data_IF_164495025424
#
_entry.id   IF_164495025424
#
_cell.length_a   1.000
_cell.length_b   1.000
_cell.length_c   1.000
_cell.angle_alpha   90.00
_cell.angle_beta   90.00
_cell.angle_gamma   90.00
#
_symmetry.space_group_name_H-M   'P 1'
#
loop_
_entity.id
_entity.type
_entity.pdbx_description
1 polymer ?
#
# COMPACT_ATOMS: atom_id res chain seq x y z
N UNK A 1 -110.12 41.04 24.59
CA UNK A 1 -108.54 42.04 25.31
C UNK A 1 -107.65 40.34 25.60
N UNK A 2 -108.46 39.39 26.05
CA UNK A 2 -107.85 38.57 26.88
C UNK A 2 -107.11 37.14 25.88
N UNK A 3 -107.62 37.32 24.96
CA UNK A 3 -107.24 35.72 23.85
C UNK A 3 -105.84 36.43 23.28
N UNK A 4 -105.32 37.64 23.26
CA UNK A 4 -104.05 38.00 22.38
C UNK A 4 -102.91 37.46 23.35
N UNK A 5 -103.32 38.09 24.51
CA UNK A 5 -101.71 37.20 25.60
C UNK A 5 -101.42 36.13 25.97
N UNK A 6 -102.75 35.15 26.21
CA UNK A 6 -101.97 33.86 25.86
C UNK A 6 -101.55 33.58 24.78
N UNK A 7 -101.15 33.91 23.70
CA UNK A 7 -100.58 33.35 22.36
C UNK A 7 -99.03 34.34 22.34
N UNK A 8 -99.25 34.79 22.79
CA UNK A 8 -97.50 35.26 22.59
C UNK A 8 -97.01 34.86 24.04
N UNK A 9 -97.25 34.31 25.23
CA UNK A 9 -96.56 33.31 26.10
C UNK A 9 -96.29 32.68 25.66
N UNK A 10 -97.44 31.63 25.22
CA UNK A 10 -97.22 30.50 24.72
C UNK A 10 -96.03 30.13 23.39
N UNK A 11 -95.77 31.16 22.68
CA UNK A 11 -94.45 31.01 21.46
C UNK A 11 -93.36 31.97 22.00
N UNK A 12 -93.22 32.18 23.28
CA UNK A 12 -91.90 32.81 24.13
C UNK A 12 -91.41 31.37 25.16
N UNK A 13 -92.53 30.49 25.62
CA UNK A 13 -92.16 29.86 25.80
C UNK A 13 -91.47 28.26 25.18
N UNK A 14 -92.00 28.14 24.20
CA UNK A 14 -91.37 27.22 23.28
C UNK A 14 -89.92 27.61 22.80
N UNK A 15 -89.94 29.05 22.46
CA UNK A 15 -88.23 29.40 22.18
C UNK A 15 -88.00 29.50 22.89
N UNK A 16 -87.66 29.71 24.05
CA UNK A 16 -86.87 29.65 25.38
C UNK A 16 -86.82 27.95 25.33
N UNK A 17 -87.37 26.95 25.18
CA UNK A 17 -87.08 25.49 25.56
C UNK A 17 -86.56 24.64 24.25
N UNK A 18 -86.93 25.27 23.00
CA UNK A 18 -86.18 25.31 22.41
C UNK A 18 -84.90 25.96 22.21
N UNK A 19 -84.41 26.99 22.79
CA UNK A 19 -83.19 27.44 22.30
C UNK A 19 -82.70 26.53 23.77
N UNK A 20 -82.89 26.48 24.98
CA UNK A 20 -82.76 25.43 25.78
C UNK A 20 -82.06 24.02 25.85
N UNK A 21 -82.98 23.56 24.82
CA UNK A 21 -82.66 21.87 24.40
C UNK A 21 -81.59 22.44 23.42
N UNK A 22 -81.17 23.00 22.45
CA UNK A 22 -80.46 23.44 21.13
C UNK A 22 -79.25 23.65 22.21
N UNK A 23 -79.12 24.25 23.36
CA UNK A 23 -77.58 24.81 24.36
C UNK A 23 -76.96 23.70 24.42
N UNK A 24 -77.68 22.57 25.20
CA UNK A 24 -77.67 21.44 25.79
C UNK A 24 -76.86 20.40 24.79
N UNK A 25 -77.88 20.30 23.59
CA UNK A 25 -77.55 19.31 22.17
C UNK A 25 -75.64 19.53 21.94
N UNK A 26 -75.84 21.15 21.94
CA UNK A 26 -74.50 21.75 21.45
C UNK A 26 -73.64 21.33 22.52
N UNK A 27 -73.58 21.62 24.09
CA UNK A 27 -72.71 21.44 25.12
C UNK A 27 -72.41 19.62 25.06
N UNK A 28 -73.55 18.58 25.03
CA UNK A 28 -73.11 17.57 24.94
C UNK A 28 -72.36 16.56 23.72
N UNK A 29 -72.46 18.04 22.36
CA UNK A 29 -71.60 17.53 21.20
C UNK A 29 -70.34 17.69 21.03
N UNK A 30 -70.13 19.03 21.88
CA UNK A 30 -68.86 19.28 22.17
C UNK A 30 -68.15 18.92 22.96
N UNK A 31 -68.60 17.97 24.43
CA UNK A 31 -68.45 17.35 24.95
C UNK A 31 -67.54 15.87 24.37
N UNK A 32 -68.60 15.42 23.80
CA UNK A 32 -68.60 14.34 22.66
C UNK A 32 -67.21 14.12 21.54
N UNK A 33 -66.84 15.36 21.25
CA UNK A 33 -66.04 16.24 20.09
C UNK A 33 -64.67 16.10 20.75
N UNK A 34 -64.86 16.87 22.45
CA UNK A 34 -63.45 16.47 22.68
C UNK A 34 -63.19 15.22 23.24
N UNK A 35 -63.86 14.44 23.58
CA UNK A 35 -63.52 13.50 24.62
C UNK A 35 -62.78 12.46 23.11
N UNK A 36 -63.39 12.51 22.15
CA UNK A 36 -62.65 11.66 21.01
C UNK A 36 -61.75 12.43 20.49
N UNK A 37 -61.39 13.56 20.20
CA UNK A 37 -60.12 14.49 20.22
C UNK A 37 -59.17 13.57 20.99
N UNK A 38 -59.12 13.56 22.33
CA UNK A 38 -58.72 13.45 23.28
C UNK A 38 -58.06 11.71 23.21
N UNK A 39 -59.27 10.65 22.99
CA UNK A 39 -58.80 9.66 22.83
C UNK A 39 -57.97 9.22 21.48
N UNK A 40 -58.08 9.97 20.03
CA UNK A 40 -57.29 10.47 19.27
C UNK A 40 -56.21 10.41 19.98
N UNK A 41 -55.47 11.61 20.31
CA UNK A 41 -54.70 11.97 20.69
C UNK A 41 -53.59 11.37 21.62
N UNK A 42 -54.44 10.39 22.77
CA UNK A 42 -54.01 9.58 23.48
C UNK A 42 -53.33 8.31 22.57
N UNK A 43 -54.10 7.83 21.72
CA UNK A 43 -53.84 6.72 20.51
C UNK A 43 -52.83 7.21 19.72
N UNK A 44 -52.49 8.00 19.04
CA UNK A 44 -51.36 8.91 18.56
C UNK A 44 -50.24 8.60 19.23
N UNK A 45 -50.31 9.41 20.00
CA UNK A 45 -48.89 9.34 21.00
C UNK A 45 -48.48 8.04 21.43
N UNK A 46 -49.72 6.99 21.67
CA UNK A 46 -48.49 5.29 22.39
C UNK A 46 -48.23 5.12 21.32
N UNK A 47 -48.52 5.37 19.85
CA UNK A 47 -48.07 4.74 18.35
C UNK A 47 -46.74 5.38 18.46
N UNK A 48 -46.95 6.66 18.65
CA UNK A 48 -45.79 7.34 18.26
C UNK A 48 -44.32 7.11 19.00
N UNK A 49 -44.71 6.84 21.03
CA UNK A 49 -43.55 6.61 21.82
C UNK A 49 -43.62 4.43 21.44
N UNK A 50 -44.49 3.71 20.68
CA UNK A 50 -44.01 2.48 20.80
C UNK A 50 -42.54 2.44 19.23
N UNK A 51 -43.36 3.50 18.40
CA UNK A 51 -42.16 3.87 17.60
C UNK A 51 -40.94 4.04 18.35
N UNK A 52 -40.54 4.57 19.04
CA UNK A 52 -39.15 5.11 19.44
C UNK A 52 -38.62 3.84 19.93
N UNK A 53 -39.07 2.73 20.77
CA UNK A 53 -39.26 1.61 21.32
C UNK A 53 -38.16 0.66 20.30
N UNK A 54 -38.71 0.77 18.95
CA UNK A 54 -37.51 -0.30 17.85
C UNK A 54 -36.45 0.37 17.94
N UNK A 55 -35.60 -0.13 19.09
CA UNK A 55 -34.10 -0.04 18.72
C UNK A 55 -34.14 -1.24 18.39
N UNK A 56 -33.41 -0.92 16.68
CA UNK A 56 -32.73 -1.72 16.06
C UNK A 56 -31.71 -2.30 16.65
N UNK A 57 -32.20 -3.83 17.35
CA UNK A 57 -30.46 -4.72 17.31
C UNK A 57 -29.89 -4.91 16.67
N UNK A 58 -29.04 -3.79 16.58
CA UNK A 58 -27.78 -3.48 15.64
C UNK A 58 -27.63 -5.07 15.48
N UNK A 59 -27.66 -6.16 14.50
CA UNK A 59 -26.97 -7.41 14.44
C UNK A 59 -25.04 -7.07 14.45
N UNK A 60 -24.56 -7.76 15.41
CA UNK A 60 -23.67 -7.22 15.62
C UNK A 60 -22.75 -7.47 14.44
N UNK A 61 -22.27 -6.45 13.42
CA UNK A 61 -21.75 -6.61 12.32
C UNK A 61 -19.95 -7.42 13.28
N UNK A 62 -20.16 -8.28 12.97
CA UNK A 62 -18.64 -8.73 13.26
C UNK A 62 -17.57 -8.32 12.06
N UNK A 63 -17.17 -7.02 12.33
CA UNK A 63 -16.07 -6.90 11.31
C UNK A 63 -15.20 -7.87 11.71
N UNK A 64 -14.93 -9.20 10.50
CA UNK A 64 -14.23 -9.55 10.48
C UNK A 64 -12.59 -8.98 10.16
N UNK A 65 -12.13 -8.14 10.32
CA UNK A 65 -11.23 -7.87 9.57
C UNK A 65 -10.08 -8.88 9.49
N UNK A 66 -10.44 -9.26 8.18
CA UNK A 66 -9.75 -10.25 7.49
C UNK A 66 -7.89 -9.98 6.78
N UNK A 67 -6.85 -9.77 7.68
CA UNK A 67 -5.93 -9.73 7.50
C UNK A 67 -4.85 -10.82 6.52
N UNK A 68 -5.17 -10.10 4.88
CA UNK A 68 -4.78 -11.08 3.89
C UNK A 68 -2.96 -10.31 3.77
N UNK A 69 -1.86 -11.22 3.97
CA UNK A 69 -0.92 -10.99 4.09
C UNK A 69 0.00 -11.17 2.53
N UNK A 70 0.03 -10.38 1.50
CA UNK A 70 0.33 -10.19 0.48
C UNK A 70 1.49 -10.70 0.19
N UNK A 71 2.06 -11.03 -0.52
CA UNK A 71 3.45 -11.59 -1.16
C UNK A 71 3.73 -11.67 -2.84
N UNK A 72 4.95 -10.93 -3.72
CA UNK A 72 4.85 -11.15 -4.95
C UNK A 72 6.02 -12.41 -5.09
N UNK A 73 6.03 -13.16 -6.01
CA UNK A 73 7.09 -14.34 -6.26
C UNK A 73 7.35 -14.82 -7.26
N UNK A 74 8.30 -15.05 -7.41
CA UNK A 74 9.21 -15.71 -8.91
C UNK A 74 9.51 -16.69 -8.96
N UNK A 75 9.25 -17.59 -9.90
CA UNK A 75 9.55 -19.23 -10.09
C UNK A 75 10.08 -19.67 -10.56
N UNK A 76 11.71 -20.33 -10.87
CA UNK A 76 13.15 -20.87 -11.49
C UNK A 76 12.72 -22.27 -11.44
N UNK A 77 13.66 -22.78 -12.68
CA UNK A 77 13.80 -24.20 -13.36
C UNK A 77 15.27 -23.77 -12.41
N UNK A 78 15.56 -25.67 -12.55
CA UNK A 78 17.22 -25.31 -12.30
C UNK A 78 18.04 -25.10 -13.31
N UNK A 79 17.68 -24.67 -14.45
CA UNK A 79 18.59 -24.35 -15.49
C UNK A 79 18.38 -22.22 -15.68
N UNK A 80 17.52 -22.02 -14.06
CA UNK A 80 17.37 -20.45 -14.13
C UNK A 80 16.10 -19.83 -14.86
N UNK A 81 15.50 -20.63 -15.56
CA UNK A 81 14.71 -20.00 -16.67
C UNK A 81 13.49 -20.02 -15.49
N UNK A 82 12.14 -18.86 -15.82
CA UNK A 82 11.39 -18.40 -15.38
C UNK A 82 10.03 -19.61 -15.41
N UNK A 83 9.60 -20.01 -14.84
CA UNK A 83 8.28 -21.16 -15.03
C UNK A 83 7.04 -20.55 -14.69
N UNK A 84 6.26 -20.36 -15.64
CA UNK A 84 5.09 -19.83 -15.55
C UNK A 84 3.98 -21.14 -15.52
N UNK A 85 2.78 -20.28 -15.55
CA UNK A 85 1.36 -21.52 -15.62
C UNK A 85 1.35 -22.55 -14.49
N UNK A 86 2.24 -21.85 -13.30
CA UNK A 86 1.50 -22.80 -11.67
C UNK A 86 0.42 -22.25 -11.52
N UNK A 87 0.01 -23.20 -10.96
CA UNK A 87 -1.56 -22.61 -9.77
C UNK A 87 -1.48 -22.43 -8.22
N UNK A 88 -2.62 -22.21 -7.51
CA UNK A 88 -2.27 -22.01 -5.85
C UNK A 88 -2.40 -23.30 -5.58
N UNK A 89 -2.46 -24.73 -6.09
CA UNK A 89 -1.91 -26.46 -5.45
C UNK A 89 -0.83 -26.30 -5.82
N UNK A 90 0.35 -25.79 -6.47
CA UNK A 90 1.65 -25.58 -6.61
C UNK A 90 2.46 -25.49 -5.54
N UNK A 91 1.76 -24.19 -4.28
CA UNK A 91 2.50 -23.85 -3.41
C UNK A 91 2.21 -23.74 -1.72
N UNK A 92 2.78 -23.94 -1.10
CA UNK A 92 2.69 -23.86 0.15
C UNK A 92 3.47 -22.50 1.02
N UNK A 93 2.94 -22.40 2.07
CA UNK A 93 3.00 -21.35 2.43
C UNK A 93 3.23 -21.61 4.17
N UNK A 94 4.37 -21.25 4.56
CA UNK A 94 4.74 -21.26 6.02
C UNK A 94 5.26 -20.37 7.13
N UNK A 95 4.57 -19.88 7.69
CA UNK A 95 4.56 -18.26 8.65
C UNK A 95 5.09 -19.16 9.77
N UNK A 96 6.01 -18.52 10.63
CA UNK A 96 6.54 -18.48 11.55
C UNK A 96 6.77 -20.47 12.02
N UNK A 97 7.24 -21.74 11.21
CA UNK A 97 6.72 -22.97 11.51
C UNK A 97 5.58 -23.54 11.44
N UNK A 98 4.46 -22.77 11.35
CA UNK A 98 2.53 -23.19 10.77
C UNK A 98 2.58 -23.03 9.51
N UNK A 99 1.46 -23.90 8.84
CA UNK A 99 1.39 -24.08 7.55
C UNK A 99 0.37 -22.73 7.62
N UNK A 100 -0.07 -22.22 6.39
CA UNK A 100 -0.96 -20.81 5.86
C UNK A 100 -1.78 -21.09 4.94
N UNK A 101 -3.26 -20.99 5.05
CA UNK A 101 -3.90 -21.34 3.79
C UNK A 101 -4.21 -20.52 2.85
N UNK A 102 -3.14 -20.31 1.64
CA UNK A 102 -3.61 -19.03 0.29
C UNK A 102 -5.17 -18.94 0.30
N UNK A 103 -5.25 -17.53 0.16
CA UNK A 103 -6.87 -17.08 -0.13
C UNK A 103 -7.01 -16.64 -1.42
N UNK A 104 -5.62 -16.07 -1.84
CA UNK A 104 -5.43 -15.45 -3.50
C UNK A 104 -4.18 -15.64 -3.97
N UNK A 105 -4.71 -15.99 -5.27
CA UNK A 105 -3.34 -16.43 -6.41
C UNK A 105 -3.73 -15.85 -7.55
N UNK A 106 -2.99 -15.13 -8.24
CA UNK A 106 -2.87 -14.69 -9.75
C UNK A 106 -1.62 -14.87 -10.15
N UNK A 107 -1.55 -14.59 -11.30
CA UNK A 107 -0.88 -14.40 -12.39
C UNK A 107 -0.81 -13.43 -13.16
N UNK A 108 -0.22 -12.15 -12.78
CA UNK A 108 -0.99 -11.04 -13.82
C UNK A 108 0.47 -10.44 -14.27
N UNK A 109 0.67 -10.56 -15.11
CA UNK A 109 2.03 -10.14 -16.14
C UNK A 109 1.89 -8.73 -16.70
N UNK A 110 0.89 -8.16 -16.45
CA UNK A 110 0.18 -6.53 -17.07
C UNK A 110 0.55 -5.82 -16.33
N UNK A 111 0.47 -6.03 -14.75
CA UNK A 111 0.69 -4.65 -14.47
C UNK A 111 1.99 -3.89 -14.43
N UNK A 112 1.60 -2.75 -14.86
CA UNK A 112 2.97 -1.76 -15.00
C UNK A 112 3.60 -1.78 -13.79
N UNK A 113 4.93 -1.28 -13.98
CA UNK A 113 6.23 -0.94 -12.72
C UNK A 113 5.95 0.34 -12.75
N UNK A 114 6.30 0.34 -11.16
CA UNK A 114 7.11 2.06 -11.09
C UNK A 114 8.32 1.68 -10.17
N UNK A 115 9.08 1.90 -10.69
CA UNK A 115 11.00 1.46 -10.84
C UNK A 115 11.35 2.65 -10.15
N UNK A 116 11.98 2.78 -8.81
CA UNK A 116 13.42 3.83 -8.52
C UNK A 116 14.76 3.53 -8.55
N UNK A 117 15.31 4.03 -9.35
CA UNK A 117 17.07 4.27 -9.27
C UNK A 117 17.35 4.62 -8.16
N UNK A 118 18.17 3.95 -7.53
CA UNK A 118 18.73 4.32 -6.20
C UNK A 118 20.15 4.26 -6.65
N UNK A 119 21.14 5.45 -6.92
CA UNK A 119 22.40 5.64 -7.49
C UNK A 119 23.33 6.55 -6.49
N UNK A 120 24.38 5.60 -6.16
CA UNK A 120 25.42 6.15 -5.96
C UNK A 120 26.68 6.83 -6.16
N UNK A 121 26.25 8.11 -5.96
CA UNK A 121 27.40 9.16 -6.51
C UNK A 121 28.61 9.56 -4.96
N UNK A 122 28.91 8.38 -3.83
CA UNK A 122 30.02 8.64 -2.99
C UNK A 122 31.62 8.83 -3.40
N UNK A 123 32.11 9.23 -3.07
CA UNK A 123 33.55 9.31 -3.42
C UNK A 123 34.44 7.83 -3.75
N UNK A 124 33.73 6.72 -3.40
CA UNK A 124 34.32 5.82 -3.95
C UNK A 124 33.54 4.83 -5.41
N UNK A 125 32.44 5.72 -5.44
CA UNK A 125 32.03 5.44 -7.05
C UNK A 125 31.98 6.63 -7.89
N UNK A 126 33.10 7.43 -7.85
CA UNK A 126 33.52 8.80 -8.45
C UNK A 126 34.01 8.00 -10.23
N UNK A 127 34.67 6.72 -10.07
CA UNK A 127 35.09 6.35 -10.82
C UNK A 127 34.34 5.60 -11.40
N UNK A 128 32.85 5.26 -11.28
CA UNK A 128 32.29 4.52 -12.19
C UNK A 128 31.10 5.21 -12.85
N UNK A 129 31.01 6.72 -12.65
CA UNK A 129 30.12 7.63 -12.98
C UNK A 129 29.20 7.45 -14.53
N UNK A 130 30.32 6.81 -15.42
CA UNK A 130 30.09 6.41 -16.49
C UNK A 130 29.95 5.57 -16.87
N UNK A 131 30.18 4.25 -16.06
CA UNK A 131 29.47 2.82 -15.54
C UNK A 131 28.11 2.65 -15.78
N UNK A 132 27.76 3.79 -14.41
CA UNK A 132 26.68 3.60 -13.75
C UNK A 132 25.09 4.03 -15.30
N UNK A 133 25.64 5.63 -16.19
CA UNK A 133 24.85 6.02 -16.63
C UNK A 133 24.77 4.99 -17.95
N UNK A 134 25.67 4.47 -18.49
CA UNK A 134 25.71 3.44 -19.61
C UNK A 134 24.47 1.86 -18.69
N UNK A 135 25.03 1.49 -17.84
CA UNK A 135 23.79 0.57 -17.40
C UNK A 135 22.77 1.04 -16.89
N UNK A 136 22.46 2.44 -16.05
CA UNK A 136 20.96 2.42 -16.59
C UNK A 136 20.35 2.57 -17.06
N UNK A 137 20.91 3.52 -18.80
CA UNK A 137 20.40 3.40 -20.19
C UNK A 137 20.29 2.27 -20.71
N UNK A 138 21.44 1.22 -20.69
CA UNK A 138 21.02 -0.43 -20.97
C UNK A 138 19.25 -0.85 -19.78
N UNK A 139 19.59 -0.36 -19.24
CA UNK A 139 18.54 -1.61 -18.22
C UNK A 139 16.91 -0.59 -18.51
N UNK A 140 17.12 0.84 -18.82
CA UNK A 140 15.64 1.87 -18.97
C UNK A 140 15.29 1.09 -20.64
N UNK A 141 16.03 1.09 -21.47
CA UNK A 141 15.81 0.66 -22.50
C UNK A 141 15.64 -0.50 -22.72
N UNK A 142 15.68 -1.56 -21.95
CA UNK A 142 15.05 -2.75 -21.45
C UNK A 142 14.12 -2.92 -21.30
N UNK A 143 13.88 -2.62 -19.98
CA UNK A 143 12.98 -2.79 -18.81
C UNK A 143 11.58 -1.73 -19.09
N UNK A 144 11.87 -0.44 -19.37
CA UNK A 144 10.51 0.50 -18.95
C UNK A 144 9.84 0.44 -20.57
N UNK A 145 8.20 -0.20 -20.21
CA UNK A 145 7.46 -0.01 -21.59
C UNK A 145 6.47 0.83 -21.10
N UNK A 146 5.19 1.68 -22.24
CA UNK A 146 4.84 3.20 -22.18
C UNK A 146 4.29 3.15 -20.72
N UNK A 147 3.81 2.66 -20.08
CA UNK A 147 3.00 2.28 -18.91
C UNK A 147 3.77 2.30 -17.77
N UNK A 148 5.02 2.06 -17.94
CA UNK A 148 5.88 2.33 -16.75
C UNK A 148 5.97 3.36 -15.97
N UNK A 149 6.82 3.79 -14.90
CA UNK A 149 7.32 4.98 -14.47
C UNK A 149 8.54 4.27 -13.57
N UNK A 150 9.19 5.55 -14.21
CA UNK A 150 10.51 5.37 -12.96
C UNK A 150 11.39 6.44 -12.44
N UNK A 151 11.97 6.55 -11.25
CA UNK A 151 12.01 7.91 -10.73
C UNK A 151 13.90 7.95 -10.73
N UNK A 152 14.53 8.75 -10.49
CA UNK A 152 15.98 8.73 -10.07
C UNK A 152 16.24 9.15 -9.27
N UNK A 153 16.33 8.82 -7.42
CA UNK A 153 17.65 9.18 -6.34
C UNK A 153 19.42 9.10 -6.78
N UNK A 154 19.93 10.38 -6.89
CA UNK A 154 21.19 10.38 -6.27
C UNK A 154 21.53 10.30 -4.99
N UNK A 155 22.36 9.84 -4.23
CA UNK A 155 22.62 10.20 -3.17
C UNK A 155 24.17 9.86 -3.06
N UNK A 156 24.67 10.69 -1.71
CA UNK A 156 26.02 10.99 -0.96
C UNK A 156 25.90 11.42 -0.14
N UNK A 157 26.62 12.63 0.10
CA UNK A 157 26.22 13.64 1.23
C UNK A 157 24.63 14.60 1.42
N UNK A 158 23.96 13.82 0.50
CA UNK A 158 22.51 14.67 0.32
C UNK A 158 21.60 13.50 -0.92
N UNK A 159 20.25 13.21 -0.88
CA UNK A 159 19.15 12.77 -1.41
C UNK A 159 18.85 13.88 -2.09
N UNK A 160 19.39 13.63 -3.60
CA UNK A 160 18.82 14.60 -4.47
C UNK A 160 18.11 13.37 -5.70
N UNK A 161 16.27 14.05 -5.61
CA UNK A 161 15.53 13.50 -6.68
C UNK A 161 15.95 14.31 -7.85
N UNK A 162 16.76 13.73 -8.98
CA UNK A 162 17.19 14.32 -10.02
C UNK A 162 16.34 13.78 -11.33
N UNK A 163 15.19 12.93 -10.91
CA UNK A 163 13.83 13.04 -11.70
C UNK A 163 12.67 12.71 -11.38
N UNK A 164 12.07 12.66 -11.00
CA UNK A 164 10.73 12.67 -11.10
C UNK A 164 10.15 11.70 -11.36
N UNK A 165 8.77 10.57 -10.78
CA UNK A 165 7.92 9.74 -11.69
C UNK A 165 8.04 10.06 -13.31
N UNK A 166 8.50 9.29 -14.22
CA UNK A 166 8.35 9.42 -15.77
C UNK A 166 8.26 7.89 -16.35
N UNK A 167 7.32 8.16 -17.50
CA UNK A 167 8.04 6.77 -18.40
C UNK A 167 8.78 7.12 -19.38
N UNK A 168 9.62 8.30 -19.41
CA UNK A 168 10.61 8.83 -20.27
C UNK A 168 12.05 8.94 -19.93
N UNK A 169 12.59 7.70 -20.46
CA UNK A 169 14.11 7.32 -20.39
C UNK A 169 15.14 8.77 -20.54
N UNK A 170 14.52 9.19 -21.70
CA UNK A 170 15.60 10.31 -21.66
C UNK A 170 15.37 11.51 -20.96
N UNK A 171 14.42 11.61 -20.11
CA UNK A 171 14.04 12.59 -19.02
C UNK A 171 14.98 12.36 -17.94
N UNK A 172 15.17 10.81 -17.52
CA UNK A 172 15.39 10.29 -16.32
C UNK A 172 17.15 10.33 -16.92
N UNK A 173 17.53 10.16 -17.72
CA UNK A 173 18.70 10.07 -18.09
C UNK A 173 19.45 11.65 -18.40
N UNK A 174 18.80 12.91 -18.56
CA UNK A 174 19.04 14.30 -18.61
C UNK A 174 19.09 14.86 -17.31
N UNK A 175 18.36 13.93 -16.22
CA UNK A 175 18.71 14.73 -14.84
C UNK A 175 19.91 13.52 -14.26
N UNK A 176 20.17 12.56 -14.43
CA UNK A 176 21.25 11.55 -13.83
C UNK A 176 22.48 12.60 -14.89
N UNK A 177 22.51 12.65 -15.56
CA UNK A 177 24.10 13.68 -16.96
C UNK A 177 24.06 14.92 -16.40
N UNK A 178 22.79 15.62 -16.10
CA UNK A 178 23.26 16.89 -15.43
C UNK A 178 23.89 16.24 -14.09
N UNK A 179 23.06 16.46 -13.14
CA UNK A 179 23.67 16.00 -11.92
C UNK A 179 25.33 15.48 -11.87
N UNK A 180 25.64 14.25 -12.66
CA UNK A 180 26.98 14.27 -12.86
C UNK A 180 28.14 15.27 -12.97
N UNK A 181 27.40 16.40 -14.19
CA UNK A 181 28.02 17.92 -14.18
C UNK A 181 28.29 18.85 -13.63
N UNK A 182 27.50 18.36 -12.66
CA UNK A 182 27.84 19.22 -11.03
C UNK A 182 26.54 19.76 -11.14
N UNK A 183 25.49 20.03 -11.83
CA UNK A 183 24.04 20.91 -11.14
C UNK A 183 23.75 19.86 -9.82
N UNK A 184 23.38 20.86 -8.91
CA UNK A 184 23.01 20.50 -7.85
C UNK A 184 21.58 21.13 -7.31
N UNK A 185 20.97 22.05 -8.66
CA UNK A 185 19.88 22.13 -8.19
C UNK A 185 18.59 21.25 -8.11
N UNK A 186 18.53 20.14 -7.42
CA UNK A 186 17.29 19.59 -7.47
C UNK A 186 16.76 19.36 -6.20
N UNK A 187 15.88 18.63 -6.20
CA UNK A 187 15.18 18.65 -4.68
C UNK A 187 15.66 17.51 -3.80
N UNK A 188 15.90 17.79 -2.45
CA UNK A 188 16.26 16.53 -1.64
C UNK A 188 14.84 16.05 -1.09
N UNK A 189 14.98 14.90 -0.66
CA UNK A 189 13.79 13.98 -0.14
C UNK A 189 14.55 13.53 0.74
N UNK A 190 14.11 13.44 1.94
CA UNK A 190 13.89 13.10 3.24
C UNK A 190 14.66 13.93 4.09
N UNK A 191 15.30 14.28 5.42
CA UNK A 191 15.89 15.23 6.46
C UNK A 191 16.50 16.06 5.45
N UNK A 192 16.80 17.42 5.29
CA UNK A 192 17.65 18.14 4.89
C UNK A 192 18.70 18.34 5.74
N UNK A 193 19.56 17.19 6.08
CA UNK A 193 20.58 17.39 7.03
C UNK A 193 21.43 17.81 6.25
N UNK A 194 23.29 17.99 6.77
CA UNK A 194 24.55 18.04 6.19
C UNK A 194 25.13 17.14 7.18
N UNK A 195 25.46 15.91 6.08
CA UNK A 195 25.90 14.54 6.35
C UNK A 195 27.72 14.82 5.99
N UNK A 196 28.29 15.29 7.07
CA UNK A 196 29.58 15.33 6.39
C UNK A 196 30.45 14.24 6.07
N UNK A 197 29.95 13.01 6.18
CA UNK A 197 30.61 11.90 5.39
C UNK A 197 29.62 11.09 4.52
N UNK A 198 29.81 10.77 2.99
CA UNK A 198 29.04 10.69 2.05
C UNK A 198 28.78 9.37 1.65
N UNK A 199 28.03 8.39 2.37
CA UNK A 199 27.17 7.56 2.00
C UNK A 199 26.30 6.79 3.00
N UNK A 200 24.82 7.24 2.09
CA UNK A 200 23.67 7.70 3.35
C UNK A 200 22.57 6.18 2.39
N UNK A 201 22.84 5.13 2.01
CA UNK A 201 22.43 3.73 1.44
C UNK A 201 21.18 3.93 1.88
N UNK A 202 21.14 3.27 3.33
CA UNK A 202 20.23 3.15 3.81
C UNK A 202 18.80 4.05 4.04
N UNK A 203 19.06 5.67 3.97
CA UNK A 203 18.33 6.76 3.86
C UNK A 203 17.68 6.90 2.71
N UNK A 204 18.84 6.26 1.68
CA UNK A 204 18.51 6.91 -0.07
C UNK A 204 17.39 5.61 -0.06
N UNK A 205 17.49 4.28 0.43
CA UNK A 205 16.45 3.18 0.29
C UNK A 205 14.88 3.57 0.77
N UNK A 206 15.23 3.84 2.35
CA UNK A 206 14.25 4.04 3.32
C UNK A 206 13.19 5.30 2.43
N UNK A 207 13.58 6.19 2.16
CA UNK A 207 13.03 7.37 1.91
C UNK A 207 12.62 7.21 0.27
N UNK A 208 13.17 6.39 -0.61
CA UNK A 208 12.76 5.79 -2.14
C UNK A 208 11.56 5.49 -1.61
N UNK A 209 11.37 4.63 -0.60
CA UNK A 209 10.20 4.10 -0.99
C UNK A 209 9.30 4.38 -0.12
N UNK A 210 9.58 4.85 0.77
CA UNK A 210 7.90 5.95 2.22
C UNK A 210 7.72 7.10 1.35
N UNK A 211 8.55 7.44 0.90
CA UNK A 211 7.86 8.81 -0.51
C UNK A 211 7.46 8.91 -1.74
N UNK A 212 8.34 7.71 -2.35
CA UNK A 212 7.92 7.81 -3.43
C UNK A 212 7.45 6.35 -4.23
N UNK A 213 7.40 5.39 -3.34
CA UNK A 213 6.25 3.82 -3.34
C UNK A 213 5.89 3.35 -3.32
N UNK A 214 5.67 4.25 -1.64
CA UNK A 214 4.48 3.18 -0.73
C UNK A 214 3.08 3.54 -1.06
N UNK A 215 2.97 4.65 -1.09
CA UNK A 215 1.69 5.05 -1.80
C UNK A 215 0.78 4.96 -3.05
N UNK A 216 1.53 3.88 -3.73
CA UNK A 216 1.44 3.81 -5.14
C UNK A 216 0.65 2.56 -4.94
N UNK A 217 -0.41 2.20 -5.90
CA UNK A 217 -1.31 1.20 -5.76
C UNK A 217 -1.38 0.44 -7.20
N UNK A 218 -1.59 -0.95 -7.48
CA UNK A 218 -2.06 -1.20 -8.43
C UNK A 218 -0.89 -1.35 -10.01
N UNK A 219 0.61 -1.37 -9.25
CA UNK A 219 1.77 -1.19 -10.06
C UNK A 219 2.68 -2.10 -9.01
N UNK A 220 3.63 -2.87 -9.89
CA UNK A 220 4.56 -3.64 -9.43
C UNK A 220 5.65 -2.62 -9.10
N UNK A 221 6.08 -2.66 -7.91
CA UNK A 221 7.06 -1.89 -7.09
C UNK A 221 8.73 -2.34 -6.78
N UNK A 222 9.25 -1.25 -7.64
CA UNK A 222 10.64 -2.30 -7.53
C UNK A 222 12.01 -1.06 -7.12
N UNK A 223 13.05 -1.43 -6.52
CA UNK A 223 14.35 -0.32 -6.33
C UNK A 223 15.54 -1.39 -6.80
N UNK A 224 15.86 -0.39 -7.92
CA UNK A 224 17.60 -1.01 -7.91
C UNK A 224 18.64 -0.22 -8.18
N UNK A 225 19.38 -0.27 -6.82
CA UNK A 225 20.13 0.34 -6.16
C UNK A 225 21.87 -0.07 -7.63
N UNK A 226 22.42 1.12 -7.34
CA UNK A 226 23.88 0.74 -8.02
C UNK A 226 24.76 1.35 -7.28
N UNK A 227 25.32 0.83 -6.16
CA UNK A 227 26.18 0.84 -5.36
C UNK A 227 27.24 0.22 -4.95
N UNK A 228 28.15 0.10 -4.24
CA UNK A 228 29.00 -1.14 -3.83
C UNK A 228 29.23 -1.38 -2.40
N UNK A 229 27.57 -0.98 -1.57
CA UNK A 229 27.03 -0.86 -0.53
C UNK A 229 27.76 -0.63 0.83
N UNK A 230 28.34 0.29 0.54
CA UNK A 230 29.20 0.62 1.56
C UNK A 230 28.33 1.85 1.83
N UNK A 231 28.16 2.10 3.68
CA UNK A 231 27.31 2.69 4.35
C UNK A 231 27.75 3.35 5.18
N UNK A 232 28.02 4.84 5.96
CA UNK A 232 28.24 5.27 6.91
C UNK A 232 27.90 6.59 7.53
N UNK A 233 27.03 7.28 7.33
CA UNK A 233 25.70 8.56 7.12
C UNK A 233 24.54 8.26 7.02
N UNK A 234 23.45 6.71 7.29
CA UNK A 234 22.75 7.21 7.54
C UNK A 234 22.01 7.08 8.94
N UNK A 235 20.69 7.54 8.62
CA UNK A 235 20.04 7.68 10.06
C UNK A 235 19.03 6.34 10.33
N UNK A 236 18.65 5.73 9.21
CA UNK A 236 18.09 4.83 9.12
C UNK A 236 19.22 3.18 9.13
N UNK A 237 19.02 2.24 9.74
CA UNK A 237 19.66 0.87 9.31
C UNK A 237 19.00 0.45 8.63
N UNK A 238 20.03 -1.21 8.23
CA UNK A 238 19.35 -1.80 6.98
C UNK A 238 18.23 -2.70 7.43
N UNK A 239 17.99 -2.64 8.36
CA UNK A 239 16.61 -3.74 8.80
C UNK A 239 15.73 -2.74 8.38
N UNK A 240 15.90 -1.22 8.83
CA UNK A 240 14.79 -0.09 8.57
C UNK A 240 14.58 0.32 7.47
N UNK A 241 15.51 -0.42 6.33
CA UNK A 241 15.69 -0.21 4.87
C UNK A 241 14.68 -1.41 4.77
N UNK A 242 15.03 -2.85 4.98
CA UNK A 242 14.28 -4.20 4.38
C UNK A 242 12.76 -3.66 5.08
N UNK A 243 12.62 -3.57 6.65
CA UNK A 243 11.65 -3.33 6.90
C UNK A 243 10.42 -2.43 5.95
N UNK A 244 10.79 -1.64 5.86
CA UNK A 244 10.22 -0.30 4.41
C UNK A 244 9.76 -0.71 3.24
N UNK A 245 10.61 -1.53 2.85
CA UNK A 245 10.15 -2.51 1.17
C UNK A 245 9.62 -3.59 1.80
N UNK A 246 9.57 -4.85 2.93
CA UNK A 246 8.65 -5.51 3.07
C UNK A 246 7.06 -5.20 3.05
N UNK A 247 7.15 -4.02 3.74
CA UNK A 247 5.50 -2.97 4.18
C UNK A 247 5.06 -2.96 3.08
N UNK A 248 5.84 -2.15 2.09
CA UNK A 248 5.78 -1.29 1.14
C UNK A 248 5.59 -2.33 -0.41
N UNK A 249 5.81 -3.66 -0.13
CA UNK A 249 5.62 -4.62 -1.07
C UNK A 249 6.60 -3.93 -2.34
N UNK A 250 7.69 -3.95 -1.84
CA UNK A 250 8.66 -3.47 -2.79
C UNK A 250 9.95 -4.42 -2.67
N UNK A 251 10.04 -4.98 -4.54
CA UNK A 251 11.18 -5.70 -4.38
C UNK A 251 12.63 -5.09 -4.75
N UNK A 252 13.76 -5.65 -3.91
CA UNK A 252 14.94 -4.59 -4.45
C UNK A 252 15.82 -5.20 -4.87
N UNK A 253 16.26 -5.08 -6.30
CA UNK A 253 17.33 -5.36 -6.74
C UNK A 253 18.95 -4.55 -7.01
N UNK A 254 19.69 -5.17 -6.72
CA UNK A 254 21.17 -4.27 -6.84
C UNK A 254 22.01 -4.56 -7.96
N UNK A 255 22.85 -3.56 -8.30
CA UNK A 255 23.91 -3.80 -9.68
C UNK A 255 25.14 -3.38 -8.19
N UNK A 256 25.88 -4.11 -8.18
CA UNK A 256 27.02 -4.08 -7.44
C UNK A 256 28.54 -3.14 -8.38
N UNK A 257 29.21 -2.34 -7.57
CA UNK A 257 30.22 -1.82 -8.12
C UNK A 257 31.49 -1.44 -7.38
N UNK A 258 32.05 -2.48 -7.15
CA UNK A 258 32.79 -2.61 -6.41
C UNK A 258 34.30 -3.19 -7.00
N UNK A 259 35.19 -2.41 -6.67
CA UNK A 259 36.67 -2.50 -6.77
C UNK A 259 37.75 -3.58 -6.63
N UNK A 260 38.25 -4.04 -6.83
CA UNK A 260 39.26 -4.95 -6.81
C UNK A 260 40.30 -4.36 -6.78
N UNK A 261 41.09 -4.47 -5.59
CA UNK A 261 42.36 -4.00 -5.11
C UNK A 261 43.30 -5.08 -5.33
N UNK A 262 43.79 -5.61 -6.47
CA UNK A 262 45.23 -6.64 -6.39
C UNK A 262 43.99 -7.65 -6.60
N UNK A 263 42.74 -7.95 -7.31
CA UNK A 263 42.21 -8.85 -7.63
C UNK A 263 41.19 -9.32 -5.90
N UNK A 264 41.15 -8.53 -5.22
CA UNK A 264 40.77 -8.88 -3.72
C UNK A 264 39.91 -7.80 -3.13
N UNK A 265 38.93 -8.07 -2.46
CA UNK A 265 38.05 -7.44 -1.92
C UNK A 265 38.34 -7.02 0.01
N UNK A 266 38.59 -5.82 0.17
CA UNK A 266 38.79 -5.33 1.36
C UNK A 266 37.82 -5.65 1.93
N UNK A 267 37.91 -5.14 3.36
CA UNK A 267 37.01 -5.69 4.84
C UNK A 267 35.48 -4.49 4.86
N UNK A 268 35.93 -3.73 4.22
CA UNK A 268 34.47 -2.55 3.81
C UNK A 268 33.60 -3.50 2.29
N UNK A 269 34.91 -3.39 1.37
CA UNK A 269 33.91 -3.99 0.27
C UNK A 269 32.93 -5.38 0.52
N UNK A 270 33.56 -6.33 1.77
CA UNK A 270 32.74 -7.36 1.50
C UNK A 270 31.61 -7.12 2.82
N UNK A 271 31.91 -5.98 3.46
CA UNK A 271 30.78 -5.82 4.38
C UNK A 271 29.75 -5.19 3.48
N UNK A 272 29.64 -4.12 2.89
CA UNK A 272 29.07 -3.68 1.57
C UNK A 272 28.14 -4.92 0.50
N UNK A 273 28.82 -5.70 -0.12
CA UNK A 273 28.23 -7.04 -0.86
C UNK A 273 27.56 -7.60 0.31
N UNK A 274 27.70 -8.14 1.74
CA UNK A 274 26.71 -8.81 2.37
C UNK A 274 25.59 -8.09 2.69
N UNK A 275 25.40 -6.69 2.65
CA UNK A 275 24.62 -5.46 2.78
C UNK A 275 23.80 -5.66 2.05
N UNK A 276 24.34 -5.38 0.50
CA UNK A 276 23.46 -5.62 -0.53
C UNK A 276 22.74 -6.91 -0.82
N UNK A 277 23.44 -7.87 -0.21
CA UNK A 277 23.35 -9.60 -0.85
C UNK A 277 21.60 -9.96 0.13
N UNK A 278 21.96 -9.26 1.44
CA UNK A 278 21.01 -8.96 2.78
C UNK A 278 19.96 -8.81 2.44
N UNK A 279 19.90 -7.22 1.91
CA UNK A 279 18.85 -6.33 1.47
C UNK A 279 17.81 -6.83 -0.14
N UNK A 280 18.55 -7.35 -0.53
CA UNK A 280 18.02 -7.98 -1.87
C UNK A 280 17.16 -9.40 -1.84
N UNK A 281 17.77 -10.24 -1.04
CA UNK A 281 17.53 -11.51 -0.65
C UNK A 281 16.12 -11.77 0.31
N UNK A 282 16.18 -10.39 1.48
CA UNK A 282 14.92 -9.98 2.41
C UNK A 282 13.97 -9.64 1.74
N UNK A 283 13.66 -9.03 0.45
CA UNK A 283 13.06 -8.28 -0.47
C UNK A 283 12.56 -9.15 -1.64
N UNK A 284 13.08 -10.30 -1.93
CA UNK A 284 12.73 -11.10 -2.84
C UNK A 284 13.24 -11.08 -4.59
N UNK A 285 14.32 -9.70 -4.09
CA UNK A 285 15.03 -9.47 -5.18
C UNK A 285 16.66 -10.34 -5.34
N UNK A 286 17.53 -9.56 -5.89
CA UNK A 286 18.66 -10.26 -6.37
C UNK A 286 19.74 -9.42 -6.46
N UNK A 287 21.15 -9.75 -5.96
CA UNK A 287 22.13 -8.34 -6.54
C UNK A 287 22.98 -8.79 -7.66
N UNK A 288 23.45 -8.23 -8.40
CA UNK A 288 24.19 -9.00 -9.57
C UNK A 288 25.76 -8.04 -9.43
N UNK A 289 26.50 -8.12 -10.50
CA UNK A 289 28.39 -7.91 -9.98
C UNK A 289 27.73 -6.99 -11.61
N UNK A 290 28.59 -5.64 -11.75
CA UNK A 290 28.72 -4.68 -13.29
C UNK A 290 29.79 -5.52 -13.89
N UNK A 291 30.95 -5.99 -13.59
CA UNK A 291 31.62 -6.88 -14.08
C UNK A 291 31.40 -7.89 -14.87
N UNK A 292 29.94 -8.50 -14.55
CA UNK A 292 29.62 -9.69 -15.07
C UNK A 292 29.73 -9.58 -16.94
N UNK A 293 30.08 -10.10 -17.59
CA UNK A 293 30.54 -10.64 -19.17
C UNK A 293 28.58 -10.49 -19.81
N UNK A 294 27.94 -10.84 -18.37
CA UNK A 294 26.22 -11.23 -18.56
C UNK A 294 24.99 -10.05 -18.43
N UNK A 295 25.98 -8.70 -17.95
CA UNK A 295 24.69 -7.37 -17.30
C UNK A 295 23.47 -7.64 -18.73
N UNK A 296 24.10 -7.09 -19.42
CA UNK A 296 22.71 -7.35 -20.37
C UNK A 296 21.58 -8.03 -19.77
N UNK A 297 22.21 -9.61 -19.66
CA UNK A 297 21.31 -10.92 -19.48
C UNK A 297 21.01 -10.79 -18.13
N UNK A 298 21.29 -10.35 -17.30
CA UNK A 298 20.72 -10.04 -16.24
C UNK A 298 19.51 -8.76 -15.85
N UNK A 299 19.99 -7.88 -17.01
CA UNK A 299 18.59 -7.18 -17.19
C UNK A 299 17.77 -7.58 -18.07
N UNK A 300 18.06 -8.21 -18.54
CA UNK A 300 16.89 -9.84 -19.18
C UNK A 300 16.24 -10.05 -18.08
N UNK A 301 17.27 -10.83 -17.09
CA UNK A 301 16.26 -11.48 -16.12
C UNK A 301 15.64 -10.81 -15.55
N UNK A 302 16.27 -9.39 -14.83
CA UNK A 302 15.20 -8.78 -14.16
C UNK A 302 13.86 -8.18 -14.59
N UNK A 303 13.99 -7.89 -16.44
CA UNK A 303 12.50 -7.46 -16.81
C UNK A 303 12.02 -8.86 -16.88
N UNK A 304 12.35 -9.78 -16.92
CA UNK A 304 11.91 -11.22 -16.81
C UNK A 304 10.85 -11.42 -15.49
N UNK A 305 11.81 -11.50 -14.25
CA UNK A 305 11.27 -11.50 -13.30
C UNK A 305 10.01 -10.71 -12.55
N UNK A 306 10.16 -9.27 -13.09
CA UNK A 306 9.08 -8.39 -13.11
C UNK A 306 7.84 -8.25 -13.67
N UNK A 307 8.12 -8.91 -14.77
CA UNK A 307 6.90 -9.31 -15.81
C UNK A 307 6.00 -10.86 -15.68
N UNK A 308 6.80 -11.31 -14.19
CA UNK A 308 6.07 -12.87 -14.69
C UNK A 308 6.00 -13.28 -13.27
N UNK A 309 5.90 -12.47 -12.51
CA UNK A 309 5.32 -12.81 -10.57
C UNK A 309 4.08 -13.22 -10.76
N UNK A 310 4.35 -13.93 -9.75
CA UNK A 310 3.14 -14.34 -8.79
C UNK A 310 2.78 -13.69 -7.90
N UNK A 311 1.50 -13.34 -7.46
CA UNK A 311 0.80 -12.58 -6.93
C UNK A 311 0.56 -13.63 -5.72
N UNK A 312 0.48 -14.29 -4.24
CA UNK A 312 -0.04 -14.75 -3.41
C UNK A 312 -0.35 -14.23 -2.10
N UNK A 313 -2.18 -14.19 -1.59
CA UNK A 313 -2.11 -13.42 -0.59
C UNK A 313 -2.52 -15.01 0.52
N UNK A 314 -2.48 -14.71 1.80
CA UNK A 314 -2.85 -15.67 2.58
C UNK A 314 -3.51 -15.14 4.05
N UNK A 315 -4.12 -15.68 4.61
CA UNK A 315 -5.04 -15.16 5.77
C UNK A 315 -3.71 -15.59 7.16
N UNK A 316 -2.67 -14.79 7.68
CA UNK A 316 -2.36 -15.51 9.01
C UNK A 316 -2.86 -16.00 10.06
N UNK A 317 -2.70 -17.12 10.21
CA UNK A 317 -3.26 -17.67 11.69
C UNK A 317 -3.10 -17.01 13.10
N UNK A 318 -1.87 -16.00 13.00
CA UNK A 318 -1.63 -15.14 14.19
C UNK A 318 -1.75 -13.70 13.96
N UNK A 319 -2.82 -13.77 14.52
CA UNK A 319 -3.85 -12.29 14.23
C UNK A 319 -3.39 -10.77 15.45
N UNK A 320 -2.22 -11.39 16.12
CA UNK A 320 -1.39 -9.83 16.98
C UNK A 320 -0.42 -9.22 15.78
N UNK A 321 -1.04 -8.12 16.47
CA UNK A 321 0.19 -7.02 15.36
C UNK A 321 0.63 -6.46 16.90
N UNK A 322 1.66 -7.15 17.06
CA UNK A 322 2.97 -6.87 17.93
C UNK A 322 4.24 -6.02 17.55
N UNK A 323 4.33 -6.04 16.05
CA UNK A 323 5.20 -5.17 15.69
C UNK A 323 6.47 -6.22 15.52
N UNK A 324 6.15 -7.39 15.69
CA UNK A 324 7.48 -8.48 15.86
C UNK A 324 7.02 -8.78 14.10
N UNK A 325 8.42 -9.46 13.89
CA UNK A 325 8.68 -10.05 12.75
C UNK A 325 8.44 -11.51 12.45
N UNK A 326 8.13 -11.87 11.53
CA UNK A 326 6.80 -12.99 11.05
C UNK A 326 7.91 -13.88 9.75
N UNK A 327 8.38 -14.81 10.04
CA UNK A 327 9.05 -15.55 8.97
C UNK A 327 8.15 -16.06 8.10
N UNK A 328 8.28 -16.09 6.95
CA UNK A 328 7.80 -16.57 5.67
C UNK A 328 8.42 -17.35 5.09
N UNK A 329 7.86 -18.59 4.62
CA UNK A 329 8.49 -19.81 3.89
C UNK A 329 7.75 -20.14 2.68
N UNK A 330 7.81 -19.68 1.36
CA UNK A 330 6.93 -20.36 -0.12
C UNK A 330 7.94 -21.50 -1.05
N UNK A 331 7.08 -22.08 -0.54
CA UNK A 331 8.16 -23.67 -1.79
C UNK A 331 6.68 -23.97 -2.59
N UNK A 332 7.47 -24.63 -3.59
CA UNK A 332 6.72 -25.25 -4.22
C UNK A 332 6.42 -26.71 -4.02
N UNK A 333 5.28 -27.50 -4.69
CA UNK A 333 5.52 -28.65 -4.30
C UNK A 333 6.03 -29.39 -5.73
N UNK A 334 6.59 -29.01 -6.60
CA UNK A 334 7.86 -29.37 -7.37
C UNK A 334 9.34 -29.12 -6.90
N UNK A 335 10.56 -30.27 -6.19
CA UNK A 335 11.33 -29.69 -5.53
C UNK A 335 12.43 -29.08 -6.44
N UNK A 336 12.30 -29.61 -7.65
CA UNK A 336 13.34 -28.60 -8.54
C UNK A 336 13.20 -27.54 -8.66
N UNK A 337 11.90 -26.68 -8.61
CA UNK A 337 11.77 -25.34 -8.39
C UNK A 337 12.30 -24.78 -7.58
N UNK A 338 12.89 -23.24 -7.76
CA UNK A 338 13.17 -22.53 -7.10
C UNK A 338 12.02 -21.50 -6.61
N UNK A 339 11.48 -21.21 -5.69
CA UNK A 339 10.48 -20.33 -5.15
C UNK A 339 12.19 -18.55 -4.61
N UNK A 340 11.75 -17.62 -5.15
CA UNK A 340 12.09 -16.25 -5.06
C UNK A 340 10.57 -15.24 -4.42
N UNK A 341 10.60 -14.91 -3.00
CA UNK A 341 9.78 -14.66 -2.46
C UNK A 341 10.85 -13.55 -0.94
N UNK A 342 9.86 -12.51 -0.55
CA UNK A 342 10.29 -11.58 0.60
C UNK A 342 10.22 -12.96 1.79
N UNK A 343 11.17 -12.76 2.61
CA UNK A 343 11.48 -13.65 3.56
C UNK A 343 10.60 -13.60 4.87
N UNK A 344 9.72 -12.51 4.62
CA UNK A 344 8.94 -12.03 6.16
C UNK A 344 8.25 -11.22 6.08
N UNK A 345 7.82 -10.62 7.16
CA UNK A 345 7.12 -8.77 7.69
C UNK A 345 7.18 -9.04 8.84
N UNK A 346 7.23 -7.61 9.07
CA UNK A 346 6.70 -6.73 10.82
C UNK A 346 5.39 -6.97 10.80
N UNK A 347 4.27 -7.05 11.85
CA UNK A 347 3.14 -7.47 12.45
C UNK A 347 3.04 -6.24 13.12
N UNK A 348 1.97 -5.06 11.75
CA UNK A 348 1.77 -3.79 12.21
C UNK A 348 0.44 -3.85 12.07
#
# INVERSE_FOLDING_TARGET
VIGQKRFVISHFLEQLAASFVFQRVNLFLSNYRYAIVLRCSLFLSAIFAFSLFSHAQGIPVIQVETHLIDTTLSVRDANGLLVTGLSQNDFTVVEDGVPQKIRFFAHDNQLPLSIGLIIDESGSQEKFVKEHEKDIEAFLKQVLEPNDQAFALCFGNHLRLVSDSTSSAPIIMDGIHSFDKGNMDFPEIGPKEERELGTALYDAIYFGITEKLAAIHQRRKVLLVFSDGEENSSEHDLLDAIEAAQNADVLIYAIRYTELKHGKMDARDRYGVRALDHLTTQTGGRTFDFNSTKLKQDFAEIAGDLRSLYDLAYQSTNATRDGTYRKVVIKTTRPELTVRARTGYYAK
#
